data_IF_246181580935
#
_entry.id   IF_246181580935
#
_cell.length_a   1.000
_cell.length_b   1.000
_cell.length_c   1.000
_cell.angle_alpha   90.00
_cell.angle_beta   90.00
_cell.angle_gamma   90.00
#
_symmetry.space_group_name_H-M   'P 1'
#
loop_
_entity.id
_entity.type
_entity.pdbx_description
1 polymer ?
#
# COMPACT_ATOMS: atom_id res chain seq x y z
N UNK A 1 17.52 3.07 -53.65
CA UNK A 1 17.50 4.53 -52.96
C UNK A 1 16.13 4.22 -52.03
N UNK A 2 16.29 4.01 -50.43
CA UNK A 2 15.14 3.42 -50.19
C UNK A 2 14.30 4.89 -49.79
N UNK A 3 12.96 4.22 -50.31
CA UNK A 3 11.79 5.49 -49.88
C UNK A 3 10.80 5.89 -48.88
N UNK A 4 11.87 6.50 -47.77
CA UNK A 4 11.12 7.19 -46.65
C UNK A 4 9.81 7.65 -46.76
N UNK A 5 8.82 6.13 -46.89
CA UNK A 5 7.44 6.43 -46.51
C UNK A 5 7.61 7.65 -44.82
N UNK A 6 7.49 8.37 -44.92
CA UNK A 6 7.11 9.38 -44.11
C UNK A 6 5.74 9.11 -43.92
N UNK A 7 5.35 8.10 -42.42
CA UNK A 7 3.82 7.41 -41.84
C UNK A 7 3.35 9.63 -41.59
N UNK A 8 2.20 9.57 -42.56
CA UNK A 8 1.66 10.72 -42.41
C UNK A 8 0.78 10.38 -40.96
N UNK A 9 1.31 10.18 -39.94
CA UNK A 9 0.54 10.23 -38.89
C UNK A 9 -0.45 11.05 -39.02
N UNK A 10 -2.06 10.70 -38.97
CA UNK A 10 -2.61 11.53 -38.86
C UNK A 10 -3.16 12.67 -38.05
N UNK A 11 -3.42 13.76 -38.00
CA UNK A 11 -3.76 14.54 -37.27
C UNK A 11 -4.59 14.14 -36.51
N UNK A 12 -5.43 13.35 -36.24
CA UNK A 12 -6.56 12.93 -35.63
C UNK A 12 -5.99 11.15 -34.58
N UNK A 13 -5.05 10.75 -35.23
CA UNK A 13 -3.95 9.75 -34.19
C UNK A 13 -3.02 11.13 -33.09
N UNK A 14 -2.57 12.19 -33.75
CA UNK A 14 -2.05 12.88 -32.69
C UNK A 14 -2.85 13.30 -31.26
N UNK A 15 -4.03 13.90 -31.75
CA UNK A 15 -5.33 14.19 -30.75
C UNK A 15 -5.36 13.22 -29.96
N UNK A 16 -5.87 11.64 -30.23
CA UNK A 16 -5.98 10.79 -29.83
C UNK A 16 -5.12 10.48 -28.83
N UNK A 17 -3.59 10.00 -29.28
CA UNK A 17 -2.57 10.22 -28.21
C UNK A 17 -2.40 11.31 -27.40
N UNK A 18 -2.48 12.81 -27.60
CA UNK A 18 -2.55 13.88 -26.39
C UNK A 18 -3.27 12.96 -25.33
N UNK A 19 -4.75 13.16 -26.00
CA UNK A 19 -6.16 12.95 -24.96
C UNK A 19 -5.53 11.72 -24.13
N UNK A 20 -5.35 10.36 -24.45
CA UNK A 20 -5.08 9.42 -23.79
C UNK A 20 -3.61 9.50 -22.38
N UNK A 21 -2.62 10.37 -23.03
CA UNK A 21 -1.58 10.79 -22.20
C UNK A 21 -1.93 11.76 -20.89
N UNK A 22 -3.03 12.73 -21.31
CA UNK A 22 -4.02 13.75 -20.16
C UNK A 22 -4.39 12.71 -19.37
N UNK A 23 -5.19 11.70 -19.62
CA UNK A 23 -5.95 11.42 -18.85
C UNK A 23 -5.06 10.47 -18.51
N UNK A 24 -4.55 9.03 -18.41
CA UNK A 24 -3.23 9.11 -18.42
C UNK A 24 -2.48 9.21 -16.80
N UNK A 25 -1.91 11.07 -17.22
CA UNK A 25 -1.32 11.38 -16.09
C UNK A 25 -1.96 11.96 -15.04
N UNK A 26 -3.50 12.46 -15.32
CA UNK A 26 -4.39 12.38 -14.32
C UNK A 26 -5.12 11.27 -13.52
N UNK A 27 -5.37 10.28 -14.20
CA UNK A 27 -5.21 8.82 -13.31
C UNK A 27 -4.01 8.72 -12.69
N UNK A 28 -2.64 8.59 -12.90
CA UNK A 28 -1.14 8.42 -11.91
C UNK A 28 -1.65 9.24 -10.87
N UNK A 29 -1.66 10.70 -10.96
CA UNK A 29 -2.24 11.91 -10.47
C UNK A 29 -3.10 11.54 -9.01
N UNK A 30 -4.41 11.09 -9.59
CA UNK A 30 -5.40 10.38 -8.08
C UNK A 30 -5.08 9.16 -7.96
N UNK A 31 -4.73 8.28 -8.60
CA UNK A 31 -3.99 7.17 -7.70
C UNK A 31 -3.21 7.15 -6.76
N UNK A 32 -2.01 8.04 -6.92
CA UNK A 32 -0.67 8.36 -5.92
C UNK A 32 -1.37 9.02 -4.74
N UNK A 33 -2.22 9.87 -5.42
CA UNK A 33 -3.27 10.89 -3.66
C UNK A 33 -3.66 10.06 -2.84
N UNK A 34 -4.59 9.06 -3.36
CA UNK A 34 -5.15 8.31 -2.58
C UNK A 34 -4.19 7.46 -1.92
N UNK A 35 -3.53 6.44 -2.52
CA UNK A 35 -2.60 5.63 -1.93
C UNK A 35 -1.70 6.10 -0.28
N UNK A 36 -1.47 7.57 -0.52
CA UNK A 36 -1.02 8.06 0.54
C UNK A 36 -1.61 8.46 1.80
N UNK A 37 -2.57 8.70 1.59
CA UNK A 37 -4.17 8.87 2.10
C UNK A 37 -4.27 7.71 3.03
N UNK A 38 -4.44 6.37 2.36
CA UNK A 38 -4.56 5.39 2.91
C UNK A 38 -3.77 4.36 4.28
N UNK A 39 -1.79 5.13 3.93
CA UNK A 39 -1.07 4.85 4.67
C UNK A 39 -1.17 5.34 5.47
N UNK A 40 -1.65 6.75 5.86
CA UNK A 40 -1.87 7.69 7.02
C UNK A 40 -2.95 7.27 8.15
N UNK A 41 -4.08 7.04 7.58
CA UNK A 41 -4.83 6.63 7.94
C UNK A 41 -4.54 5.14 9.10
N UNK A 42 -3.85 4.60 8.57
CA UNK A 42 -3.39 2.95 9.48
C UNK A 42 -2.64 3.53 10.13
N UNK A 43 -1.55 4.88 10.19
CA UNK A 43 -0.44 5.27 10.76
C UNK A 43 -1.13 5.68 12.02
N UNK A 44 -2.19 6.55 11.60
CA UNK A 44 -2.86 7.19 12.96
C UNK A 44 -3.60 6.39 13.52
N UNK A 45 -4.10 5.66 12.97
CA UNK A 45 -4.96 4.61 13.97
C UNK A 45 -3.80 3.61 15.06
N UNK A 46 -2.99 3.68 14.71
CA UNK A 46 -1.95 2.66 15.36
C UNK A 46 -0.74 3.36 16.19
N UNK A 47 -0.95 5.17 15.86
CA UNK A 47 0.25 5.98 16.66
C UNK A 47 -0.03 6.01 18.02
N UNK A 48 0.75 5.54 18.80
CA UNK A 48 1.37 5.40 20.27
C UNK A 48 0.94 4.37 20.59
N UNK A 49 0.22 3.23 19.88
CA UNK A 49 -0.10 2.39 20.37
C UNK A 49 0.77 0.66 20.97
N UNK A 50 0.83 0.25 21.50
CA UNK A 50 1.89 -0.77 21.43
C UNK A 50 1.18 -2.03 20.65
N UNK A 51 2.16 -3.35 20.04
CA UNK A 51 2.06 -4.07 18.99
C UNK A 51 0.75 -5.24 20.09
N UNK A 52 0.95 -4.95 21.46
CA UNK A 52 -0.04 -5.47 22.12
C UNK A 52 -1.25 -5.31 22.37
N UNK A 53 -1.42 -3.62 22.06
CA UNK A 53 -2.56 -3.26 21.58
C UNK A 53 -3.38 -3.65 20.56
N UNK A 54 -3.00 -4.14 19.38
CA UNK A 54 -3.45 -4.86 18.51
C UNK A 54 -4.47 -5.71 19.04
N UNK A 55 -5.73 -6.17 18.55
CA UNK A 55 -6.39 -7.25 18.77
C UNK A 55 -7.51 -8.12 17.91
N UNK A 56 -7.16 -8.85 17.75
CA UNK A 56 -8.75 -9.32 16.34
C UNK A 56 -9.25 -10.69 17.02
N UNK A 57 -10.70 -10.14 16.49
CA UNK A 57 -11.21 -11.77 17.16
C UNK A 57 -11.60 -12.46 16.43
N UNK A 58 -11.18 -13.75 16.93
CA UNK A 58 -11.41 -15.20 16.10
C UNK A 58 -12.45 -16.24 16.38
N UNK A 59 -13.51 -16.58 15.80
CA UNK A 59 -14.57 -16.85 16.77
C UNK A 59 -14.80 -16.41 18.05
N UNK A 60 -14.86 -17.26 19.32
CA UNK A 60 -15.27 -16.25 20.69
C UNK A 60 -13.63 -15.98 21.17
N UNK A 61 -12.72 -16.19 20.87
CA UNK A 61 -11.19 -15.93 21.37
C UNK A 61 -11.31 -14.33 20.55
N UNK A 62 -10.42 -13.62 21.64
CA UNK A 62 -9.53 -12.50 21.27
C UNK A 62 -7.64 -12.62 21.25
N UNK A 63 -7.54 -12.03 20.15
CA UNK A 63 -6.04 -12.74 19.73
C UNK A 63 -5.16 -11.52 19.94
N UNK A 64 -4.29 -11.34 20.50
CA UNK A 64 -3.29 -10.06 20.71
C UNK A 64 -2.08 -9.86 19.95
N UNK A 65 -1.60 -9.18 19.52
CA UNK A 65 -0.73 -8.81 18.56
C UNK A 65 0.88 -9.23 19.87
N UNK A 66 1.69 -9.73 18.98
CA UNK A 66 3.02 -9.76 19.49
C UNK A 66 4.60 -9.82 18.43
N UNK A 67 5.15 -9.06 18.57
CA UNK A 67 6.54 -8.88 18.47
C UNK A 67 7.21 -10.38 17.76
N UNK A 68 7.09 -10.01 16.06
CA UNK A 68 8.28 -11.50 16.01
C UNK A 68 8.84 -11.68 14.57
N UNK A 69 10.33 -12.52 14.31
CA UNK A 69 11.45 -12.17 13.28
C UNK A 69 10.24 -12.41 12.24
N UNK A 70 9.25 -12.55 11.83
CA UNK A 70 8.65 -12.97 10.47
C UNK A 70 7.08 -13.45 11.27
N UNK A 71 6.21 -13.14 10.85
CA UNK A 71 4.65 -13.67 10.79
C UNK A 71 4.89 -14.92 9.64
N UNK A 72 4.60 -16.42 10.76
CA UNK A 72 4.53 -17.51 10.06
C UNK A 72 2.93 -17.80 9.58
N UNK A 73 2.57 -19.16 8.76
CA UNK A 73 1.03 -19.23 8.57
C UNK A 73 0.66 -19.18 9.14
N UNK A 74 -0.84 -18.63 9.55
CA UNK A 74 -1.44 -18.10 10.59
C UNK A 74 -1.50 -17.20 11.62
N UNK A 75 -0.37 -16.34 10.59
CA UNK A 75 -0.65 -15.04 11.85
C UNK A 75 -0.28 -14.27 10.41
N UNK A 76 -1.27 -12.20 10.80
CA UNK A 76 -1.06 -11.41 9.97
C UNK A 76 -0.50 -10.25 10.38
N UNK A 77 0.64 -9.91 9.40
CA UNK A 77 1.36 -9.16 9.80
C UNK A 77 0.65 -7.75 9.81
N UNK A 78 1.12 -6.64 11.24
CA UNK A 78 0.43 -5.60 11.53
C UNK A 78 1.06 -4.63 11.13
N UNK A 79 0.63 -3.72 10.04
CA UNK A 79 1.63 -2.49 9.44
C UNK A 79 1.19 -1.14 10.14
N UNK A 80 2.24 -0.34 11.48
CA UNK A 80 1.90 1.00 11.94
C UNK A 80 2.90 1.54 12.83
N UNK A 81 2.81 2.49 13.09
CA UNK A 81 3.84 3.37 13.74
C UNK A 81 3.72 2.89 15.41
N UNK A 82 4.27 1.86 15.77
CA UNK A 82 4.14 1.21 16.98
C UNK A 82 4.97 2.10 18.36
N UNK A 83 4.67 2.52 19.27
CA UNK A 83 5.61 3.09 20.88
C UNK A 83 6.67 2.18 21.07
N UNK A 84 6.40 1.21 21.44
CA UNK A 84 7.03 -0.42 21.84
C UNK A 84 8.46 -1.01 20.35
N UNK A 85 7.86 -0.02 18.89
CA UNK A 85 8.57 -0.88 18.30
C UNK A 85 10.25 -0.65 17.93
N UNK A 86 10.45 0.72 19.13
CA UNK A 86 12.12 0.70 19.18
C UNK A 86 12.84 -0.29 20.37
N UNK A 87 11.71 -0.91 20.83
CA UNK A 87 11.94 -2.15 21.79
C UNK A 87 12.44 -3.50 21.32
N UNK A 88 11.63 -3.65 19.83
CA UNK A 88 12.02 -4.49 19.36
C UNK A 88 12.49 -4.30 17.71
N UNK A 89 13.99 -4.49 17.31
CA UNK A 89 14.60 -3.95 17.01
C UNK A 89 14.65 -4.87 15.61
N UNK A 90 14.15 -4.95 14.34
CA UNK A 90 14.23 -6.19 13.51
C UNK A 90 13.40 -7.15 13.15
N UNK A 91 11.87 -6.58 14.36
CA UNK A 91 11.09 -7.31 14.30
C UNK A 91 9.50 -6.68 13.72
N UNK A 92 8.87 -7.77 13.30
CA UNK A 92 7.66 -7.36 12.67
C UNK A 92 6.23 -7.70 13.56
N UNK A 93 5.24 -6.85 13.71
CA UNK A 93 4.22 -7.14 14.89
C UNK A 93 3.29 -8.38 14.04
N UNK A 94 2.91 -9.44 14.86
CA UNK A 94 2.05 -10.06 13.93
C UNK A 94 0.93 -10.27 14.95
N UNK A 95 -0.56 -10.56 14.68
CA UNK A 95 -1.55 -11.40 15.34
C UNK A 95 -1.96 -12.38 14.43
N UNK A 96 -2.04 -13.64 15.38
CA UNK A 96 -2.57 -14.48 15.01
C UNK A 96 -4.06 -14.52 14.10
N UNK A 97 -4.56 -15.42 13.06
CA UNK A 97 -6.03 -15.47 12.40
C UNK A 97 -6.10 -16.39 13.04
N UNK A 98 -6.03 -17.61 13.88
CA UNK A 98 -6.53 -18.98 14.49
C UNK A 98 -6.80 -19.81 13.45
#
# INVERSE_FOLDING_TARGET
MMNKKAQSISINTIIIAAIALIVLVVLIAIFTGRITLFGKGLDDALAGKECKDVTEKVGSQTMVGGWQTSCDEGFKQVVGTFSDAKDNPGKVCCISTG
#
